data_IF_685080570437
#
_entry.id   IF_685080570437
#
_cell.length_a   1.000
_cell.length_b   1.000
_cell.length_c   1.000
_cell.angle_alpha   90.00
_cell.angle_beta   90.00
_cell.angle_gamma   90.00
#
_symmetry.space_group_name_H-M   'P 1'
#
loop_
_entity.id
_entity.type
_entity.pdbx_description
1 polymer ?
#
# COMPACT_ATOMS: atom_id res chain seq x y z
N UNK A 1 1.70 2.11 4.92
CA UNK A 1 1.18 1.78 6.53
C UNK A 1 0.89 3.05 7.67
N UNK A 2 0.95 3.99 7.25
CA UNK A 2 0.33 5.16 8.25
C UNK A 2 -0.92 5.46 7.87
N UNK A 3 -1.51 5.22 6.84
CA UNK A 3 -2.93 5.47 6.40
C UNK A 3 -3.94 4.40 7.74
N UNK A 4 -3.60 3.11 7.45
CA UNK A 4 -3.76 1.93 8.26
C UNK A 4 -3.60 2.47 9.94
N UNK A 5 -2.90 3.60 10.34
CA UNK A 5 -2.67 3.87 12.05
C UNK A 5 -3.59 4.91 12.20
N UNK A 6 -3.14 5.76 11.61
CA UNK A 6 -4.30 7.12 11.28
C UNK A 6 -5.81 7.31 11.22
N UNK A 7 -6.06 6.78 10.01
CA UNK A 7 -7.43 6.95 9.28
C UNK A 7 -8.27 6.13 9.77
N UNK A 8 -7.99 4.54 10.38
CA UNK A 8 -8.78 3.65 10.37
C UNK A 8 -9.32 3.30 11.69
N UNK A 9 -8.69 4.57 13.06
CA UNK A 9 -9.20 4.11 14.45
C UNK A 9 -8.74 2.77 14.60
N UNK A 10 -8.04 2.18 14.18
CA UNK A 10 -7.19 0.45 14.54
C UNK A 10 -6.68 0.92 16.22
N UNK A 11 -6.71 -0.05 17.57
CA UNK A 11 -6.23 0.39 18.37
C UNK A 11 -4.61 -0.34 18.04
N UNK A 12 -3.98 0.65 18.47
CA UNK A 12 -2.19 0.38 18.07
C UNK A 12 -1.80 -0.49 18.29
N UNK A 13 -2.19 -1.87 19.60
CA UNK A 13 -1.63 -3.09 19.53
C UNK A 13 -2.20 -4.10 18.78
N UNK A 14 -2.58 -3.81 17.33
CA UNK A 14 -3.19 -4.55 16.38
C UNK A 14 -2.10 -4.49 15.34
N UNK A 15 -1.66 -3.32 15.52
CA UNK A 15 -0.15 -3.55 14.87
C UNK A 15 1.12 -3.90 15.12
N UNK A 16 2.34 -3.99 14.50
CA UNK A 16 3.85 -4.21 14.79
C UNK A 16 4.09 -3.32 16.02
N UNK A 17 5.11 -3.39 16.84
CA UNK A 17 5.67 -2.85 17.20
C UNK A 17 6.48 -1.64 16.92
N UNK A 18 6.27 -0.23 17.61
CA UNK A 18 7.02 0.59 16.10
C UNK A 18 8.19 0.33 16.20
N UNK A 19 9.32 -0.26 17.07
CA UNK A 19 10.56 -0.65 16.57
C UNK A 19 10.99 -1.98 16.21
N UNK A 20 9.58 -2.86 15.40
CA UNK A 20 9.89 -3.98 14.37
C UNK A 20 10.29 -3.66 13.37
N UNK A 21 11.68 -4.53 13.24
CA UNK A 21 12.09 -4.44 11.83
C UNK A 21 11.95 -5.89 11.15
N UNK A 22 11.94 -6.04 9.63
CA UNK A 22 12.07 -7.30 9.23
C UNK A 22 13.28 -7.16 7.92
N UNK A 23 13.82 -8.40 8.67
CA UNK A 23 15.19 -9.13 7.64
C UNK A 23 14.74 -9.58 6.71
N UNK A 24 13.71 -9.77 5.89
CA UNK A 24 13.10 -10.20 4.43
C UNK A 24 12.22 -9.83 4.05
N UNK A 25 11.81 -9.91 2.38
CA UNK A 25 10.57 -9.40 1.80
C UNK A 25 9.48 -10.09 2.43
N UNK A 26 9.96 -11.27 2.38
CA UNK A 26 8.62 -12.24 2.95
C UNK A 26 8.25 -12.14 4.43
N UNK A 27 8.80 -11.59 5.44
CA UNK A 27 8.46 -11.55 6.72
C UNK A 27 8.15 -10.09 6.59
N UNK A 28 8.08 -9.25 5.56
CA UNK A 28 7.31 -7.60 5.77
C UNK A 28 6.12 -7.80 4.79
N UNK A 29 5.58 -8.97 3.67
CA UNK A 29 4.75 -8.91 3.23
C UNK A 29 3.72 -9.76 3.85
N UNK A 30 3.79 -10.74 4.75
CA UNK A 30 3.20 -11.07 5.39
C UNK A 30 2.33 -10.29 6.62
N UNK A 31 3.45 -9.29 7.58
CA UNK A 31 2.95 -8.54 8.17
C UNK A 31 1.99 -7.53 7.71
N UNK A 32 2.67 -6.58 6.56
CA UNK A 32 1.61 -6.25 5.56
C UNK A 32 0.17 -7.13 5.07
N UNK A 33 0.28 -8.31 4.74
CA UNK A 33 -1.01 -8.80 5.11
C UNK A 33 -2.29 -8.70 5.66
N UNK A 34 -1.68 -8.84 6.77
CA UNK A 34 -2.25 -9.18 8.22
C UNK A 34 -2.54 -8.05 8.81
N UNK A 35 -1.62 -6.66 8.50
CA UNK A 35 -2.30 -5.57 8.36
C UNK A 35 -3.76 -4.95 8.17
N UNK A 36 -3.69 -5.63 6.29
CA UNK A 36 -5.05 -5.08 5.73
C UNK A 36 -5.72 -5.73 5.94
N UNK A 37 -5.68 -7.00 6.99
CA UNK A 37 -6.63 -7.99 7.14
C UNK A 37 -7.37 -7.54 8.86
N UNK A 38 -6.24 -6.53 9.42
CA UNK A 38 -6.63 -6.22 10.43
C UNK A 38 -7.66 -4.49 10.08
N UNK A 39 -7.38 -4.06 8.95
CA UNK A 39 -8.44 -2.81 8.47
C UNK A 39 -9.41 -3.08 8.04
N UNK A 40 -9.62 -4.25 7.33
CA UNK A 40 -10.87 -4.58 6.98
C UNK A 40 -12.08 -4.98 8.24
N UNK A 41 -11.16 -6.28 9.57
CA UNK A 41 -12.03 -6.03 10.84
C UNK A 41 -12.14 -4.04 11.35
N UNK A 42 -11.38 -3.33 11.53
CA UNK A 42 -11.27 -2.33 12.33
C UNK A 42 -12.01 -1.07 11.94
N UNK A 43 -11.85 -0.84 10.57
CA UNK A 43 -12.03 0.08 9.81
C UNK A 43 -13.43 0.74 9.53
N UNK A 44 -14.27 0.80 10.35
CA UNK A 44 -15.77 0.99 10.51
C UNK A 44 -16.31 1.96 9.11
N UNK A 45 -15.42 2.93 8.50
CA UNK A 45 -15.95 4.24 7.71
C UNK A 45 -14.74 3.65 6.75
N UNK A 46 -15.82 4.19 5.29
CA UNK A 46 -15.03 4.36 3.63
C UNK A 46 -14.52 3.34 3.49
N UNK A 47 -14.48 1.87 3.74
CA UNK A 47 -13.76 0.35 3.17
C UNK A 47 -14.44 -0.36 2.49
N UNK A 48 -15.85 -0.42 3.00
CA UNK A 48 -17.00 -0.74 2.12
C UNK A 48 -18.31 -0.64 1.66
N UNK A 49 -18.43 -0.50 0.64
CA UNK A 49 -19.60 -0.21 -0.26
C UNK A 49 -20.65 -0.91 0.03
N UNK A 50 -20.56 -2.18 -0.19
CA UNK A 50 -21.81 -3.44 0.30
C UNK A 50 -21.41 -4.51 0.41
N UNK A 51 -22.26 -5.74 0.48
CA UNK A 51 -21.79 -6.86 1.04
C UNK A 51 -21.25 -7.60 -0.23
N UNK A 52 -20.99 -7.27 -1.40
CA UNK A 52 -20.38 -7.86 -2.24
C UNK A 52 -18.93 -7.08 -2.43
N UNK A 53 -18.69 -6.04 -2.19
CA UNK A 53 -17.40 -5.18 -2.15
C UNK A 53 -16.95 -5.97 -1.05
N UNK A 54 -17.33 -6.26 0.38
CA UNK A 54 -16.66 -6.61 1.53
C UNK A 54 -16.04 -8.03 1.09
N UNK A 55 -16.92 -8.67 0.28
CA UNK A 55 -16.50 -10.10 0.11
C UNK A 55 -15.62 -10.23 -0.57
N UNK A 56 -15.43 -9.51 -2.05
CA UNK A 56 -14.45 -9.40 -2.90
C UNK A 56 -12.76 -9.13 -2.12
N UNK A 57 -13.21 -7.64 -1.37
CA UNK A 57 -11.90 -7.22 -0.24
C UNK A 57 -11.44 -8.35 0.33
N UNK A 58 -12.60 -9.49 1.03
CA UNK A 58 -11.89 -10.22 1.88
C UNK A 58 -11.20 -11.22 1.28
N UNK A 59 -11.68 -11.59 -0.08
CA UNK A 59 -11.28 -13.25 -0.76
C UNK A 59 -10.02 -12.45 -1.34
N UNK A 60 -9.54 -11.07 -1.82
CA UNK A 60 -8.31 -10.74 -2.60
C UNK A 60 -7.48 -10.61 -0.99
N UNK A 61 -7.47 -9.82 -0.12
CA UNK A 61 -6.27 -9.94 0.92
C UNK A 61 -6.64 -11.53 1.35
N UNK A 62 -7.27 -12.09 2.07
CA UNK A 62 -6.42 -13.94 2.04
C UNK A 62 -5.62 -14.43 1.18
N UNK A 63 -5.96 -14.29 -0.36
CA UNK A 63 -5.31 -14.89 -1.54
C UNK A 63 -4.08 -14.15 -1.30
N UNK A 64 -3.63 -12.87 -1.08
CA UNK A 64 -2.66 -11.96 -1.15
C UNK A 64 -2.15 -12.60 0.03
N UNK A 65 -2.55 -12.61 0.99
CA UNK A 65 -1.77 -13.22 2.56
C UNK A 65 -1.24 -14.69 2.27
N UNK A 66 -2.00 -15.59 1.69
CA UNK A 66 -1.63 -17.37 1.06
C UNK A 66 -0.26 -16.76 0.28
N UNK A 67 -0.68 -16.28 -0.57
CA UNK A 67 0.78 -15.96 -1.89
C UNK A 67 1.85 -15.36 -0.75
N UNK A 68 1.59 -14.24 0.27
CA UNK A 68 2.51 -14.25 0.98
C UNK A 68 3.39 -14.90 1.92
N UNK A 69 2.72 -15.85 2.63
CA UNK A 69 3.13 -17.26 3.07
C UNK A 69 3.78 -17.87 2.46
N UNK A 70 3.65 -18.06 1.18
CA UNK A 70 4.37 -18.75 0.38
C UNK A 70 5.51 -18.06 0.06
N UNK A 71 5.82 -17.04 0.21
CA UNK A 71 7.01 -16.95 -0.33
C UNK A 71 7.07 -16.31 -1.53
N UNK A 72 5.84 -15.99 -2.40
CA UNK A 72 5.55 -15.80 -3.88
C UNK A 72 5.70 -14.63 -4.42
N UNK A 73 5.40 -13.50 -3.40
CA UNK A 73 5.34 -12.20 -3.26
C UNK A 73 6.73 -11.73 -3.11
N UNK A 74 8.05 -12.14 -2.99
CA UNK A 74 9.32 -11.60 -2.70
C UNK A 74 10.03 -12.20 -3.93
N UNK A 75 9.53 -13.09 -4.18
CA UNK A 75 10.45 -13.93 -5.32
C UNK A 75 9.90 -13.42 -6.94
N UNK A 76 8.68 -12.28 -6.90
CA UNK A 76 8.06 -11.61 -8.32
C UNK A 76 8.98 -10.42 -8.41
N UNK A 77 9.87 -10.68 -9.84
CA UNK A 77 10.79 -9.67 -10.12
C UNK A 77 12.05 -9.73 -9.57
N UNK A 78 12.16 -10.54 -8.68
CA UNK A 78 13.64 -10.62 -7.87
C UNK A 78 13.96 -12.23 -7.26
N UNK A 79 14.80 -12.47 -7.54
CA UNK A 79 15.43 -14.07 -6.88
C UNK A 79 16.02 -13.38 -5.48
N UNK A 80 16.11 -12.44 -5.13
CA UNK A 80 16.24 -11.92 -3.40
C UNK A 80 15.66 -11.77 -2.85
N UNK A 81 14.72 -12.31 -1.41
CA UNK A 81 14.09 -11.97 -0.57
C UNK A 81 14.81 -10.96 0.49
N UNK A 82 16.01 -10.57 0.38
CA UNK A 82 16.73 -9.99 1.44
C UNK A 82 17.04 -8.72 0.39
N UNK A 83 16.72 -8.30 0.10
CA UNK A 83 16.95 -7.22 -0.86
C UNK A 83 16.74 -6.00 0.25
N UNK A 84 17.23 -4.66 -0.64
CA UNK A 84 17.55 -3.15 0.18
C UNK A 84 16.03 -2.93 0.54
N UNK A 85 15.28 -2.41 1.81
CA UNK A 85 14.26 -1.85 1.78
C UNK A 85 14.75 -0.48 1.62
N UNK A 86 13.78 -0.09 0.86
CA UNK A 86 13.96 1.61 0.10
C UNK A 86 11.98 2.12 0.96
N UNK A 87 12.90 3.98 0.96
CA UNK A 87 12.22 4.79 1.37
C UNK A 87 10.91 4.37 0.08
N UNK A 88 9.09 4.69 0.47
CA UNK A 88 8.17 4.31 -0.32
C UNK A 88 6.97 5.26 0.35
N UNK A 89 6.07 6.25 -0.71
CA UNK A 89 5.71 6.93 0.07
C UNK A 89 3.78 6.51 -1.07
N UNK A 90 3.20 6.09 -0.04
CA UNK A 90 1.77 5.31 -0.80
C UNK A 90 1.17 7.06 -1.64
N UNK A 91 1.25 8.24 -0.99
CA UNK A 91 1.17 9.46 -1.91
C UNK A 91 1.71 10.40 -2.57
N UNK A 92 2.67 10.02 -3.88
CA UNK A 92 3.44 11.23 -4.58
C UNK A 92 2.31 11.35 -5.61
N UNK A 93 1.16 11.63 -5.19
CA UNK A 93 0.15 12.04 -6.21
C UNK A 93 0.78 13.63 -6.65
N UNK A 94 0.53 13.93 -8.15
CA UNK A 94 1.15 15.26 -8.95
C UNK A 94 0.59 16.46 -7.77
N UNK A 95 -0.53 16.55 -7.13
CA UNK A 95 -1.10 17.61 -6.08
C UNK A 95 0.19 18.24 -5.65
N UNK A 96 0.97 16.84 -4.63
CA UNK A 96 2.12 16.90 -3.79
C UNK A 96 3.37 17.29 -4.58
N UNK A 97 3.52 17.83 -5.73
CA UNK A 97 4.41 18.75 -6.35
C UNK A 97 4.48 19.37 -6.67
N UNK A 98 5.80 20.30 -6.00
CA UNK A 98 5.47 21.95 -5.92
C UNK A 98 6.75 22.44 -7.11
N UNK A 99 6.24 23.23 -8.20
CA UNK A 99 6.84 23.55 -9.19
C UNK A 99 7.75 24.67 -8.89
N UNK A 100 8.80 25.03 -9.15
CA UNK A 100 9.43 26.46 -9.26
C UNK A 100 8.61 27.30 -10.51
N UNK A 101 8.04 27.86 -10.16
CA UNK A 101 7.98 29.19 -11.40
C UNK A 101 8.53 30.66 -11.50
N UNK A 102 9.72 30.45 -11.06
CA UNK A 102 10.47 31.08 -10.97
C UNK A 102 11.11 31.38 -11.98
N UNK A 103 11.31 30.38 -13.21
CA UNK A 103 11.51 30.33 -14.33
C UNK A 103 10.29 29.71 -15.28
N UNK A 104 10.54 29.76 -16.85
CA UNK A 104 9.28 29.05 -17.69
C UNK A 104 9.81 27.60 -17.72
N UNK A 105 10.71 26.95 -16.70
CA UNK A 105 10.53 25.24 -17.04
C UNK A 105 10.01 24.52 -16.11
N UNK A 106 9.29 25.05 -15.33
CA UNK A 106 8.17 24.11 -14.58
C UNK A 106 9.12 22.83 -14.19
N UNK A 107 10.48 23.36 -13.47
CA UNK A 107 11.25 22.48 -12.47
C UNK A 107 10.47 22.15 -11.23
N UNK A 108 10.55 20.91 -10.96
CA UNK A 108 10.16 20.69 -9.49
C UNK A 108 10.95 20.77 -8.31
N UNK A 109 10.08 21.68 -7.75
CA UNK A 109 10.92 22.34 -6.74
C UNK A 109 10.86 21.63 -5.03
N UNK A 110 9.85 20.95 -4.86
CA UNK A 110 9.80 20.24 -3.51
C UNK A 110 8.77 18.88 -4.01
N UNK A 111 8.79 17.96 -2.71
CA UNK A 111 7.55 16.86 -3.19
C UNK A 111 7.58 17.21 -0.93
N UNK A 112 5.91 17.67 -1.28
CA UNK A 112 5.43 17.45 0.60
C UNK A 112 4.80 16.64 0.29
N UNK A 113 3.86 16.57 1.87
CA UNK A 113 3.17 15.75 2.14
C UNK A 113 3.52 14.23 2.31
N UNK A 114 4.66 13.81 3.29
CA UNK A 114 5.36 12.63 3.49
C UNK A 114 4.87 11.48 4.61
N UNK A 115 3.32 12.01 5.08
CA UNK A 115 2.78 11.02 6.29
C UNK A 115 2.56 10.17 6.18
N UNK A 116 2.67 9.37 4.57
CA UNK A 116 2.28 8.15 3.78
C UNK A 116 3.35 7.45 3.67
N UNK A 117 4.57 7.97 4.62
CA UNK A 117 6.11 7.59 3.41
C UNK A 117 6.33 6.29 4.97
N UNK A 118 7.11 4.97 4.26
CA UNK A 118 7.40 4.10 5.31
C UNK A 118 8.28 3.16 4.04
N UNK A 119 9.13 1.86 5.05
CA UNK A 119 10.20 1.39 4.47
C UNK A 119 9.49 -0.03 3.88
N UNK A 120 9.78 0.03 2.28
CA UNK A 120 9.35 -0.95 2.06
C UNK A 120 10.45 -2.22 0.97
N UNK A 121 9.79 -3.62 0.82
CA UNK A 121 10.62 -4.36 0.12
C UNK A 121 11.01 -3.75 -1.02
N UNK A 122 11.89 -3.63 -1.59
CA UNK A 122 12.41 -3.29 -3.21
C UNK A 122 11.07 -4.05 -4.16
N UNK A 123 10.80 -5.02 -3.80
CA UNK A 123 9.97 -5.38 -4.90
C UNK A 123 8.42 -4.95 -5.10
N UNK A 124 8.43 -4.05 -3.75
CA UNK A 124 6.76 -3.13 -3.91
C UNK A 124 7.07 -2.29 -4.92
N UNK A 125 8.13 -1.65 -5.91
CA UNK A 125 7.96 -1.16 -6.64
C UNK A 125 7.02 -1.39 -7.68
N UNK A 126 7.20 -3.12 -8.16
CA UNK A 126 6.58 -3.85 -9.16
C UNK A 126 4.82 -3.39 -9.24
N UNK A 127 4.47 -2.97 -8.12
CA UNK A 127 3.40 -2.58 -7.98
C UNK A 127 2.99 -1.37 -8.37
N UNK A 128 2.37 -0.58 -9.17
CA UNK A 128 2.42 0.56 -9.75
C UNK A 128 2.02 0.99 -8.65
N UNK A 129 2.41 2.27 -8.06
CA UNK A 129 1.36 3.28 -7.52
C UNK A 129 0.33 3.70 -8.07
N UNK A 130 -0.56 3.72 -6.84
CA UNK A 130 -2.28 3.84 -7.44
C UNK A 130 -2.31 4.94 -7.81
N UNK A 131 -1.18 6.56 -7.34
CA UNK A 131 -1.02 7.62 -7.41
C UNK A 131 -0.76 7.80 -8.83
N UNK A 132 0.19 7.13 -9.80
CA UNK A 132 0.02 7.34 -10.90
C UNK A 132 -1.18 6.77 -11.84
N UNK A 133 -2.32 5.85 -11.42
CA UNK A 133 -4.09 6.11 -11.60
C UNK A 133 -4.32 6.91 -11.65
N UNK A 134 -5.10 7.87 -12.48
CA UNK A 134 -5.57 8.80 -12.08
C UNK A 134 -6.93 8.95 -11.19
N UNK A 135 -7.67 7.56 -11.38
CA UNK A 135 -8.54 6.84 -10.32
C UNK A 135 -8.33 5.85 -9.66
N UNK A 136 -8.16 5.20 -8.06
CA UNK A 136 -7.65 4.34 -7.71
C UNK A 136 -8.64 2.87 -8.45
N UNK A 137 -8.16 1.86 -8.56
CA UNK A 137 -8.89 0.76 -8.95
C UNK A 137 -9.87 0.33 -8.37
N UNK A 138 -10.20 0.83 -6.95
CA UNK A 138 -11.59 0.38 -5.87
C UNK A 138 -12.69 1.16 -6.58
N UNK A 139 -12.32 2.09 -7.31
CA UNK A 139 -13.43 3.20 -7.82
C UNK A 139 -14.14 3.00 -9.20
N UNK A 140 -12.43 2.34 -9.76
CA UNK A 140 -13.21 1.63 -11.55
C UNK A 140 -14.57 1.56 -11.23
N UNK A 141 -15.56 2.10 -12.26
CA UNK A 141 -17.11 1.62 -12.45
C UNK A 141 -17.31 0.12 -12.61
N UNK A 142 -17.72 -0.85 -12.22
CA UNK A 142 -17.67 -2.07 -12.33
C UNK A 142 -17.60 -2.70 -13.93
N UNK A 143 -16.35 -2.94 -14.94
CA UNK A 143 -16.16 -3.00 -15.77
C UNK A 143 -15.90 -4.59 -15.48
N UNK A 144 -16.44 -5.56 -14.78
CA UNK A 144 -15.41 -6.77 -14.68
C UNK A 144 -15.05 -7.47 -15.31
N UNK A 145 -14.53 -9.08 -15.33
CA UNK A 145 -14.25 -10.01 -16.03
C UNK A 145 -15.60 -10.89 -16.59
N UNK A 146 -16.46 -10.17 -16.33
CA UNK A 146 -18.20 -10.63 -16.55
C UNK A 146 -18.65 -9.75 -17.41
N UNK A 147 -17.75 -9.45 -18.58
CA UNK A 147 -19.08 -8.80 -19.88
C UNK A 147 -17.87 -9.49 -21.23
#
# INVERSE_FOLDING_TARGET
>A
MSNMRQLANIHTSVFPAENKTFATADEWYLELANMHLSQLVFQHNDIISGEDDCRNKYVARQLFRRLANQGCLSTFGSQKTAGPFRLWCDDFRPANALLDRAHDDDKLAAVIDWEFTHAAAAQFVLDPPWWLLFEIPEMWEPSGVDE
#
